data_IF_688933678554
#
_entry.id   IF_688933678554
#
_cell.length_a   1.000
_cell.length_b   1.000
_cell.length_c   1.000
_cell.angle_alpha   90.00
_cell.angle_beta   90.00
_cell.angle_gamma   90.00
#
_symmetry.space_group_name_H-M   'P 1'
#
loop_
_entity.id
_entity.type
_entity.pdbx_description
1 polymer ?
#
# COMPACT_ATOMS: atom_id res chain seq x y z
N UNK A 1 -51.18 -10.87 -32.74
CA UNK A 1 -50.49 -9.37 -32.90
C UNK A 1 -49.33 -9.90 -31.57
N UNK A 2 -47.95 -10.74 -31.73
CA UNK A 2 -47.15 -10.98 -31.14
C UNK A 2 -46.10 -10.46 -31.15
N UNK A 3 -45.77 -9.78 -30.33
CA UNK A 3 -44.62 -8.56 -30.05
C UNK A 3 -43.09 -9.24 -29.65
N UNK A 4 -42.22 -9.37 -30.65
CA UNK A 4 -40.87 -10.16 -30.38
C UNK A 4 -40.11 -9.97 -29.00
N UNK A 5 -39.58 -10.77 -28.12
CA UNK A 5 -38.89 -11.17 -27.14
C UNK A 5 -37.11 -11.07 -27.75
N UNK A 6 -36.73 -9.84 -28.03
CA UNK A 6 -35.14 -9.97 -28.27
C UNK A 6 -34.64 -8.36 -27.95
N UNK A 7 -34.24 -8.21 -27.35
CA UNK A 7 -32.62 -7.09 -26.84
C UNK A 7 -33.49 -6.86 -25.33
N UNK A 8 -32.42 -7.63 -24.60
CA UNK A 8 -31.90 -7.64 -23.60
C UNK A 8 -30.43 -7.74 -23.67
N UNK A 9 -29.61 -6.74 -24.00
CA UNK A 9 -28.34 -6.75 -23.92
C UNK A 9 -27.55 -6.91 -23.10
N UNK A 10 -27.62 -8.34 -22.68
CA UNK A 10 -26.18 -8.70 -21.43
C UNK A 10 -24.52 -7.74 -21.19
N UNK A 11 -25.37 -6.60 -20.43
CA UNK A 11 -24.00 -5.84 -20.20
C UNK A 11 -23.36 -6.56 -19.13
N UNK A 12 -22.46 -7.51 -19.86
CA UNK A 12 -21.06 -7.79 -19.48
C UNK A 12 -20.19 -6.83 -18.81
N UNK A 13 -20.31 -6.69 -17.24
CA UNK A 13 -19.44 -5.81 -16.99
C UNK A 13 -17.88 -6.31 -17.28
N UNK A 14 -17.39 -5.29 -18.10
CA UNK A 14 -15.44 -5.54 -18.65
C UNK A 14 -14.86 -5.76 -17.02
N UNK A 15 -14.55 -6.75 -17.54
CA UNK A 15 -13.13 -7.59 -16.43
C UNK A 15 -12.53 -5.82 -15.79
N UNK A 16 -12.44 -6.20 -14.50
CA UNK A 16 -10.83 -4.77 -13.76
C UNK A 16 -9.87 -4.88 -14.77
N UNK A 17 -9.27 -4.12 -15.70
CA UNK A 17 -8.31 -3.99 -15.91
C UNK A 17 -7.22 -4.63 -14.73
N UNK A 18 -6.40 -5.71 -15.29
CA UNK A 18 -4.99 -5.82 -14.98
C UNK A 18 -4.25 -5.43 -14.20
N UNK A 19 -4.76 -4.55 -13.06
CA UNK A 19 -4.07 -3.40 -12.05
C UNK A 19 -2.48 -4.42 -11.51
N UNK A 20 -1.68 -3.85 -12.22
CA UNK A 20 -0.17 -4.11 -12.01
C UNK A 20 0.70 -4.91 -12.64
N UNK A 21 0.81 -5.10 -13.82
CA UNK A 21 2.23 -5.20 -14.28
C UNK A 21 2.49 -4.11 -14.08
N UNK A 22 2.63 -2.83 -13.78
CA UNK A 22 3.22 -1.52 -13.33
C UNK A 22 3.87 -1.74 -12.39
N UNK A 23 5.16 -1.08 -12.28
CA UNK A 23 6.08 -0.73 -10.91
C UNK A 23 5.30 -0.12 -9.71
N UNK A 24 5.24 -0.45 -9.03
CA UNK A 24 4.76 0.57 -7.49
C UNK A 24 5.66 1.67 -7.48
N UNK A 25 5.40 3.00 -7.27
CA UNK A 25 6.21 3.79 -6.54
C UNK A 25 5.61 4.20 -5.25
N UNK A 26 6.57 4.05 -4.57
CA UNK A 26 5.73 5.25 -3.06
C UNK A 26 6.44 6.51 -2.83
N UNK A 27 5.55 7.81 -3.26
CA UNK A 27 5.95 8.92 -3.18
C UNK A 27 4.98 9.72 -1.90
N UNK A 28 5.66 11.03 -1.87
CA UNK A 28 4.31 11.87 -0.85
C UNK A 28 3.44 12.21 -2.05
N UNK A 29 2.55 11.94 -0.97
CA UNK A 29 1.12 12.75 -1.45
C UNK A 29 1.60 14.41 -1.95
N UNK A 30 0.61 14.74 -3.02
CA UNK A 30 1.57 15.59 -3.71
C UNK A 30 -0.16 16.66 -4.41
N UNK A 31 -0.77 17.36 -3.80
CA UNK A 31 -2.01 17.86 -4.34
C UNK A 31 -2.46 18.52 -5.89
N UNK A 32 -1.36 18.45 -6.30
CA UNK A 32 -1.42 18.81 -7.69
C UNK A 32 -1.48 17.47 -8.74
N UNK A 33 -1.65 16.33 -8.31
CA UNK A 33 -1.71 15.00 -8.87
C UNK A 33 -2.65 14.24 -8.29
N UNK A 34 -3.27 14.27 -6.63
CA UNK A 34 -3.34 13.77 -5.51
C UNK A 34 -4.68 14.27 -4.95
N UNK A 35 -6.22 13.77 -4.56
CA UNK A 35 -6.98 14.21 -3.83
C UNK A 35 -7.73 13.49 -2.98
N UNK A 36 -7.86 14.42 -1.87
CA UNK A 36 -8.40 13.51 -0.70
C UNK A 36 -9.81 12.98 -0.93
N UNK A 37 -10.53 13.65 -2.06
CA UNK A 37 -11.85 12.74 -2.34
C UNK A 37 -11.76 11.86 -3.09
N UNK A 38 -10.31 11.22 -3.78
CA UNK A 38 -9.79 10.33 -4.06
C UNK A 38 -9.40 8.93 -2.91
N UNK A 39 -8.78 9.25 -1.94
CA UNK A 39 -8.15 8.88 -0.86
C UNK A 39 -9.13 8.82 0.02
N UNK A 40 -10.02 9.34 0.60
CA UNK A 40 -11.07 8.92 1.22
C UNK A 40 -11.83 7.27 1.12
N UNK A 41 -12.20 7.41 0.27
CA UNK A 41 -12.98 6.45 -0.57
C UNK A 41 -12.05 5.10 -0.63
N UNK A 42 -10.75 5.36 -0.78
CA UNK A 42 -9.76 4.13 -0.88
C UNK A 42 -9.61 3.84 0.62
N UNK A 43 -9.45 4.57 1.28
CA UNK A 43 -9.15 4.24 3.23
C UNK A 43 -10.20 3.64 3.22
N UNK A 44 -11.87 4.11 3.13
CA UNK A 44 -13.04 3.46 3.36
C UNK A 44 -12.86 1.93 3.10
N UNK A 45 -12.51 1.49 1.99
CA UNK A 45 -12.77 0.21 1.20
C UNK A 45 -11.91 -0.72 1.74
N UNK A 46 -10.74 0.01 1.80
CA UNK A 46 -9.12 -0.80 2.89
C UNK A 46 -9.71 -1.02 4.25
N UNK A 47 -10.89 -0.13 4.68
CA UNK A 47 -11.34 -1.14 6.13
C UNK A 47 -12.45 -1.43 6.46
N UNK A 48 -13.16 -1.59 5.29
CA UNK A 48 -14.29 -1.77 5.44
C UNK A 48 -14.66 -3.23 6.40
N UNK A 49 -13.83 -3.95 5.73
CA UNK A 49 -13.19 -5.71 6.38
C UNK A 49 -13.24 -5.11 7.92
N UNK A 50 -12.74 -4.38 8.88
CA UNK A 50 -12.59 -3.85 10.03
C UNK A 50 -14.09 -3.45 10.72
N UNK A 51 -14.72 -2.55 9.97
CA UNK A 51 -16.41 -1.83 10.02
C UNK A 51 -17.06 -3.35 9.97
N UNK A 52 -16.96 -4.20 9.10
CA UNK A 52 -17.68 -5.08 9.23
C UNK A 52 -17.67 -6.27 10.33
N UNK A 53 -16.58 -6.25 11.01
CA UNK A 53 -16.60 -6.57 12.46
C UNK A 53 -16.91 -5.90 14.10
N UNK A 54 -17.42 -4.62 13.71
CA UNK A 54 -17.88 -3.80 14.71
C UNK A 54 -16.88 -2.92 14.91
N UNK A 55 -15.50 -3.02 14.70
CA UNK A 55 -14.43 -2.15 15.03
C UNK A 55 -14.86 -0.83 14.26
N UNK A 56 -15.02 0.35 15.00
CA UNK A 56 -15.45 1.86 14.42
C UNK A 56 -13.79 2.78 14.56
N UNK A 57 -12.97 1.99 13.82
CA UNK A 57 -11.60 2.35 13.05
C UNK A 57 -12.28 3.48 12.36
N UNK A 58 -11.42 4.99 12.45
CA UNK A 58 -12.17 6.41 12.07
C UNK A 58 -11.44 6.29 10.34
N UNK A 59 -10.62 5.85 9.78
CA UNK A 59 -11.03 5.13 8.28
C UNK A 59 -11.97 4.40 7.70
N UNK A 60 -12.64 3.51 8.70
CA UNK A 60 -14.14 3.17 7.98
C UNK A 60 -14.92 3.97 7.69
N UNK A 61 -15.38 5.22 7.85
CA UNK A 61 -16.25 6.03 7.60
C UNK A 61 -15.78 7.51 8.00
N UNK A 62 -14.48 8.08 7.88
CA UNK A 62 -14.30 9.37 8.10
C UNK A 62 -14.36 10.12 6.70
N UNK A 63 -14.56 11.52 7.29
CA UNK A 63 -15.15 12.78 6.01
C UNK A 63 -13.86 12.44 5.16
N UNK A 64 -14.14 13.24 4.05
CA UNK A 64 -12.53 14.03 3.29
C UNK A 64 -11.71 14.99 4.23
N UNK A 65 -12.50 15.59 4.80
CA UNK A 65 -11.65 16.71 5.56
C UNK A 65 -11.16 16.14 6.78
N UNK A 66 -11.22 14.84 7.04
CA UNK A 66 -10.65 13.93 8.72
C UNK A 66 -9.76 13.49 8.23
N UNK A 67 -9.70 13.02 6.41
CA UNK A 67 -8.56 12.76 5.77
C UNK A 67 -7.60 13.52 5.74
N UNK A 68 -8.01 14.81 5.21
CA UNK A 68 -7.13 15.98 4.86
C UNK A 68 -6.55 16.07 6.20
N UNK A 69 -6.91 16.26 7.41
CA UNK A 69 -6.24 16.46 8.60
C UNK A 69 -5.40 15.96 9.26
N UNK A 70 -5.67 14.64 8.83
CA UNK A 70 -4.96 13.56 9.04
C UNK A 70 -3.60 13.25 8.31
N UNK A 71 -3.81 14.04 7.18
CA UNK A 71 -2.45 13.34 6.53
C UNK A 71 -1.73 14.82 5.93
N UNK A 72 -2.19 15.59 6.90
CA UNK A 72 -1.99 17.41 6.65
C UNK A 72 -0.95 17.27 8.33
N UNK A 73 -1.26 16.40 9.22
CA UNK A 73 -0.43 16.83 10.74
C UNK A 73 0.42 15.78 10.55
N UNK A 74 0.63 15.05 9.31
CA UNK A 74 2.14 14.09 9.28
C UNK A 74 2.94 14.54 7.96
N UNK A 75 3.12 13.41 7.53
CA UNK A 75 3.88 13.59 6.42
C UNK A 75 3.06 12.16 5.78
N UNK A 76 2.29 12.22 4.98
CA UNK A 76 1.82 11.62 4.07
C UNK A 76 1.98 10.95 2.82
N UNK A 77 2.10 9.37 2.49
CA UNK A 77 2.44 9.06 1.53
C UNK A 77 1.67 7.76 0.60
N UNK A 78 1.87 7.95 -0.17
CA UNK A 78 0.95 7.23 -1.27
C UNK A 78 1.61 5.60 -2.15
N UNK A 79 1.09 4.97 -2.36
CA UNK A 79 1.57 4.16 -3.21
C UNK A 79 0.98 3.89 -4.77
N UNK A 80 1.65 4.39 -5.61
CA UNK A 80 0.74 4.50 -7.54
C UNK A 80 1.41 3.56 -8.58
N UNK A 81 0.63 2.57 -8.65
CA UNK A 81 0.88 1.89 -10.13
C UNK A 81 -0.11 2.25 -11.17
N UNK A 82 0.50 2.41 -12.21
CA UNK A 82 -0.37 2.84 -13.85
C UNK A 82 -1.31 4.37 -13.65
N UNK A 83 -0.52 5.22 -12.37
CA UNK A 83 -0.94 6.60 -12.29
C UNK A 83 -1.68 6.73 -10.79
N UNK A 84 -2.80 5.29 -10.54
CA UNK A 84 -3.82 5.57 -9.46
C UNK A 84 -3.32 4.87 -8.31
N UNK A 85 -3.36 5.92 -7.59
CA UNK A 85 -3.54 5.68 -6.21
C UNK A 85 -4.20 3.89 -5.45
N UNK A 86 -2.97 3.18 -4.94
CA UNK A 86 -3.43 1.85 -4.33
C UNK A 86 -3.30 1.91 -3.18
N UNK A 87 -2.53 2.91 -2.19
CA UNK A 87 -2.04 2.25 -0.79
C UNK A 87 -1.71 3.91 -0.37
N UNK A 88 -1.76 3.69 1.17
CA UNK A 88 -1.34 4.97 1.79
C UNK A 88 -0.55 4.66 2.84
N UNK A 89 -0.20 5.81 3.68
CA UNK A 89 0.75 5.58 5.04
C UNK A 89 1.03 7.16 5.10
N UNK A 90 0.44 7.05 6.51
CA UNK A 90 1.06 9.01 7.00
C UNK A 90 2.15 8.96 8.14
N UNK A 91 2.85 9.36 7.78
CA UNK A 91 4.03 9.28 9.38
C UNK A 91 3.94 10.81 9.72
N UNK A 92 4.29 9.96 11.21
CA UNK A 92 4.27 11.27 12.17
C UNK A 92 5.49 11.28 13.31
N UNK A 93 5.86 12.57 13.20
CA UNK A 93 6.84 12.42 14.29
C UNK A 93 6.69 12.30 15.60
N UNK A 94 7.36 12.73 16.78
CA UNK A 94 6.51 12.44 18.08
C UNK A 94 5.48 13.67 18.35
N UNK A 95 5.27 12.68 19.09
CA UNK A 95 3.36 13.83 19.13
C UNK A 95 3.25 14.04 20.62
N UNK A 96 3.67 15.25 20.95
CA UNK A 96 3.57 15.40 22.62
C UNK A 96 2.44 15.35 23.32
N UNK A 97 1.28 15.63 21.98
CA UNK A 97 -0.38 15.96 22.44
C UNK A 97 -0.96 14.36 22.59
N UNK A 98 -0.57 13.29 22.18
CA UNK A 98 -0.94 12.15 22.02
C UNK A 98 -1.40 11.54 23.11
N UNK A 99 -3.23 11.06 23.26
CA UNK A 99 -3.40 10.19 24.34
C UNK A 99 -2.01 9.03 24.78
N UNK A 100 -1.41 8.26 23.38
CA UNK A 100 -0.63 7.29 23.94
C UNK A 100 0.65 7.45 23.98
N UNK A 101 1.17 6.82 25.52
CA UNK A 101 2.30 7.36 26.32
C UNK A 101 3.52 7.23 25.25
N UNK A 102 3.47 5.96 24.67
CA UNK A 102 4.79 5.98 24.08
C UNK A 102 4.88 7.18 22.31
N UNK A 103 3.94 7.23 22.31
CA UNK A 103 3.84 8.62 21.14
C UNK A 103 4.16 9.45 21.50
N UNK A 104 4.12 10.24 22.96
CA UNK A 104 4.70 11.02 23.27
C UNK A 104 6.52 11.35 23.30
N UNK A 105 6.90 10.19 23.79
CA UNK A 105 8.42 9.96 24.14
C UNK A 105 9.00 10.20 22.68
N UNK A 106 10.23 11.27 23.56
CA UNK A 106 11.54 11.34 22.23
C UNK A 106 11.72 10.62 21.75
N UNK A 107 12.42 10.79 20.55
CA UNK A 107 13.02 9.51 19.50
C UNK A 107 11.79 8.67 18.93
N UNK A 108 10.42 8.95 19.26
CA UNK A 108 9.14 8.16 18.51
C UNK A 108 8.70 8.30 17.59
N UNK A 109 8.83 7.88 16.62
CA UNK A 109 7.96 8.39 15.35
C UNK A 109 6.68 7.21 15.45
N UNK A 110 5.45 7.58 14.32
CA UNK A 110 4.54 6.68 14.43
C UNK A 110 3.98 6.61 12.57
N UNK A 111 3.12 5.58 12.52
CA UNK A 111 2.91 5.29 11.02
C UNK A 111 1.48 5.14 11.60
N UNK A 112 0.51 5.82 10.58
CA UNK A 112 -1.14 5.45 10.45
C UNK A 112 -1.52 5.97 9.45
N UNK A 113 -2.75 4.92 9.36
CA UNK A 113 -3.55 5.44 8.12
C UNK A 113 -3.12 4.41 6.95
N UNK A 114 -2.40 3.08 7.53
CA UNK A 114 -1.84 2.78 6.43
C UNK A 114 -2.42 1.64 6.05
N UNK A 115 -3.33 1.89 4.48
CA UNK A 115 -4.30 1.11 3.95
C UNK A 115 -3.82 0.84 2.27
N UNK A 116 -4.56 -0.50 2.25
CA UNK A 116 -3.87 -0.80 0.39
C UNK A 116 -5.55 -1.45 -0.13
N UNK A 117 -5.54 -0.50 -1.11
CA UNK A 117 -6.80 -1.27 -1.69
C UNK A 117 -7.08 -2.57 -1.95
N UNK A 118 -8.49 -2.74 -1.55
CA UNK A 118 -8.28 -4.53 -1.67
C UNK A 118 -8.27 -5.21 -2.84
N UNK A 119 -8.68 -4.60 -4.06
CA UNK A 119 -8.10 -5.20 -5.33
C UNK A 119 -6.32 -5.39 -5.41
N UNK A 120 -5.62 -4.39 -5.17
CA UNK A 120 -4.22 -4.70 -4.70
C UNK A 120 -3.55 -5.28 -3.50
N UNK A 121 -4.57 -5.56 -2.46
CA UNK A 121 -4.04 -6.30 -1.12
C UNK A 121 -3.24 -7.93 -1.43
N UNK A 122 -2.60 -8.17 -0.52
CA UNK A 122 -1.69 -9.53 -0.97
C UNK A 122 -1.06 -9.82 -2.32
N UNK A 123 -0.25 -8.07 -2.33
CA UNK A 123 0.68 -8.16 -3.41
C UNK A 123 2.29 -7.49 -2.80
N UNK A 124 2.45 -7.78 -1.66
CA UNK A 124 3.30 -6.86 -1.11
C UNK A 124 3.26 -5.27 -0.59
N UNK A 125 2.25 -4.54 -1.01
CA UNK A 125 2.13 -3.45 -1.12
C UNK A 125 2.04 -2.76 0.51
N UNK A 126 1.40 -3.41 1.11
CA UNK A 126 1.39 -3.22 2.83
C UNK A 126 2.99 -3.37 3.27
N UNK A 127 3.61 -4.03 3.01
CA UNK A 127 4.66 -4.45 3.26
C UNK A 127 5.80 -3.70 3.04
N UNK A 128 6.04 -3.16 2.09
CA UNK A 128 6.36 -2.21 0.94
C UNK A 128 6.38 -0.44 1.89
N UNK A 129 5.13 -0.13 2.06
CA UNK A 129 4.70 0.71 2.76
C UNK A 129 5.11 0.90 3.91
N UNK A 130 5.03 -0.04 4.58
CA UNK A 130 5.94 0.18 6.05
C UNK A 130 7.44 -0.15 5.70
N UNK A 131 8.17 -0.83 5.08
CA UNK A 131 9.34 -0.49 4.99
C UNK A 131 9.87 0.57 4.52
N UNK A 132 9.09 1.22 3.83
CA UNK A 132 9.26 2.71 3.34
C UNK A 132 9.12 3.34 4.69
N UNK A 133 8.29 3.41 5.37
CA UNK A 133 8.04 4.18 6.92
C UNK A 133 9.15 3.60 7.85
N UNK A 134 9.63 2.88 7.83
CA UNK A 134 11.03 2.33 8.31
C UNK A 134 12.07 2.94 8.49
N UNK A 135 12.35 3.18 6.81
CA UNK A 135 13.39 3.52 6.16
C UNK A 135 13.30 5.41 6.38
N UNK A 136 12.29 5.94 6.60
CA UNK A 136 11.85 7.38 6.76
C UNK A 136 12.33 7.62 7.97
N UNK A 137 12.02 6.84 9.33
CA UNK A 137 12.18 6.66 10.50
C UNK A 137 13.81 6.39 10.96
N UNK A 138 14.42 5.76 10.39
CA UNK A 138 15.86 5.73 10.47
C UNK A 138 16.84 6.94 9.93
N UNK A 139 16.20 7.05 8.53
CA UNK A 139 17.10 8.41 8.36
C UNK A 139 16.73 9.63 9.19
N UNK A 140 15.84 9.71 9.84
CA UNK A 140 15.83 10.71 10.36
C UNK A 140 16.33 10.68 11.93
N UNK A 141 16.93 9.42 12.06
CA UNK A 141 16.84 9.03 13.50
C UNK A 141 16.14 9.03 14.63
N UNK A 142 14.95 8.57 14.71
CA UNK A 142 13.77 8.13 15.17
C UNK A 142 14.55 6.89 15.90
N UNK A 143 14.86 6.67 17.39
CA UNK A 143 14.88 5.07 17.54
C UNK A 143 13.61 4.05 17.61
N UNK A 144 12.40 4.10 17.49
CA UNK A 144 11.66 3.90 17.30
C UNK A 144 10.51 4.27 16.50
N UNK A 145 10.04 3.22 15.74
CA UNK A 145 8.62 3.28 15.25
C UNK A 145 7.60 2.78 15.41
N UNK A 146 6.48 3.60 15.68
CA UNK A 146 5.50 2.72 16.59
C UNK A 146 4.03 3.02 15.05
N UNK A 147 3.34 2.34 15.68
CA UNK A 147 1.21 2.23 15.51
C UNK A 147 0.97 1.71 16.56
N UNK A 148 -0.33 1.92 15.85
CA UNK A 148 -1.43 1.45 16.38
C UNK A 148 -2.62 0.79 15.86
N UNK A 149 -3.12 -0.78 16.42
CA UNK A 149 -4.20 -1.55 15.32
C UNK A 149 -5.03 -2.21 16.43
N UNK A 150 -6.72 -2.35 15.86
CA UNK A 150 -7.38 -2.82 17.11
C UNK A 150 -7.07 -4.13 17.40
N UNK A 151 -6.86 -4.24 18.52
CA UNK A 151 -6.32 -5.50 18.72
C UNK A 151 -7.32 -6.94 19.31
N UNK A 152 -8.74 -6.97 18.56
CA UNK A 152 -9.51 -7.98 18.54
C UNK A 152 -9.39 -8.53 16.74
N UNK A 153 -8.63 -7.58 16.00
CA UNK A 153 -7.95 -7.57 14.60
C UNK A 153 -6.78 -8.46 14.21
N UNK A 154 -6.87 -9.84 15.12
CA UNK A 154 -5.43 -11.10 14.97
C UNK A 154 -5.37 -10.99 13.61
N UNK A 155 -5.50 -10.71 12.43
CA UNK A 155 -4.59 -11.14 10.99
C UNK A 155 -4.00 -9.56 10.81
N UNK A 156 -3.88 -8.44 11.51
CA UNK A 156 -3.84 -7.30 11.01
C UNK A 156 -2.03 -7.36 12.49
N UNK A 157 -2.54 -7.78 13.89
CA UNK A 157 -1.40 -8.23 14.47
C UNK A 157 -0.85 -9.53 13.57
N UNK A 158 -0.69 -10.24 13.43
CA UNK A 158 -0.17 -11.14 12.55
C UNK A 158 0.27 -11.01 11.23
N UNK A 159 -0.25 -9.87 10.78
CA UNK A 159 0.86 -8.55 9.65
C UNK A 159 1.92 -8.03 10.30
N UNK A 160 1.59 -7.32 11.02
CA UNK A 160 2.68 -6.06 11.78
C UNK A 160 3.62 -6.84 12.13
N UNK A 161 3.22 -8.17 12.78
CA UNK A 161 4.55 -9.36 13.97
C UNK A 161 5.17 -9.15 12.86
N UNK A 162 4.94 -9.84 11.45
CA UNK A 162 6.19 -10.71 10.39
C UNK A 162 6.82 -9.16 9.39
N UNK A 163 6.25 -8.13 10.26
CA UNK A 163 7.27 -6.95 9.53
C UNK A 163 7.92 -6.81 11.08
N UNK A 164 8.14 -7.35 12.14
CA UNK A 164 9.42 -7.16 12.87
C UNK A 164 8.64 -6.17 14.17
N UNK A 165 7.25 -5.79 13.90
CA UNK A 165 6.65 -5.12 15.15
C UNK A 165 6.05 -5.90 16.27
N UNK A 166 6.28 -5.81 17.53
CA UNK A 166 6.30 -6.05 18.64
C UNK A 166 5.04 -5.49 19.50
N UNK A 167 4.10 -6.18 19.75
CA UNK A 167 3.25 -5.64 20.54
C UNK A 167 3.66 -5.35 22.11
N UNK A 168 3.69 -3.88 22.55
CA UNK A 168 4.29 -3.28 23.78
C UNK A 168 3.52 -2.86 24.56
N UNK A 169 2.30 -2.45 24.37
CA UNK A 169 0.95 -1.94 25.20
C UNK A 169 -0.67 -2.42 24.60
N UNK A 170 -1.39 -2.25 25.44
CA UNK A 170 -3.05 -2.59 25.40
C UNK A 170 -3.58 -1.06 25.67
N UNK A 171 -3.98 -0.04 24.85
CA UNK A 171 -5.13 0.82 25.75
C UNK A 171 -6.57 1.03 24.72
N UNK A 172 -7.67 1.56 25.18
CA UNK A 172 -8.34 2.13 24.58
C UNK A 172 -8.10 3.85 24.75
N UNK A 173 -8.41 3.94 22.97
CA UNK A 173 -8.68 5.45 23.11
C UNK A 173 -9.93 5.68 23.08
N UNK A 174 -10.06 7.47 23.25
CA UNK A 174 -11.20 7.99 23.49
C UNK A 174 -12.58 7.60 22.06
N UNK A 175 -13.57 7.19 22.49
CA UNK A 175 -14.52 7.10 21.39
C UNK A 175 -14.42 5.48 20.42
N UNK A 176 -13.25 5.00 21.06
CA UNK A 176 -13.28 3.79 20.33
C UNK A 176 -14.35 2.52 20.97
N UNK A 177 -14.23 1.58 20.31
CA UNK A 177 -15.25 0.34 20.94
C UNK A 177 -14.21 -1.12 21.03
N UNK A 178 -13.38 -0.38 21.32
CA UNK A 178 -12.26 -1.56 21.32
C UNK A 178 -11.05 -1.06 21.37
N UNK A 179 -9.93 -2.13 22.41
CA UNK A 179 -8.68 -1.89 22.54
C UNK A 179 -7.90 -1.91 21.97
N UNK A 180 -6.74 -0.96 21.38
CA UNK A 180 -5.79 -0.91 20.69
C UNK A 180 -4.88 -1.48 20.88
N UNK A 181 -4.00 -2.33 19.75
CA UNK A 181 -2.76 -3.31 20.72
C UNK A 181 -1.93 -2.16 20.14
N UNK A 182 -0.76 -1.24 20.66
CA UNK A 182 0.28 -0.46 20.32
C UNK A 182 1.87 -1.17 20.14
N UNK A 183 2.24 -0.85 18.76
CA UNK A 183 3.22 -2.21 18.47
C UNK A 183 4.29 -1.04 18.25
N UNK A 184 5.65 -1.27 18.81
CA UNK A 184 6.73 -0.91 18.21
C UNK A 184 7.93 -1.76 17.34
N UNK A 185 8.62 -1.49 16.74
CA UNK A 185 9.79 -1.53 16.13
C UNK A 185 11.18 -0.88 16.20
N UNK A 186 12.49 -0.92 16.67
CA UNK A 186 13.70 -0.55 15.91
C UNK A 186 13.83 0.15 14.22
N UNK A 187 13.42 0.88 14.25
CA UNK A 187 13.70 1.11 12.01
C UNK A 187 14.76 0.77 11.64
N UNK A 188 15.29 0.19 11.30
CA UNK A 188 16.48 -0.09 10.19
C UNK A 188 16.69 0.54 8.58
N UNK A 189 17.93 1.37 8.43
CA UNK A 189 17.95 2.04 7.85
C UNK A 189 18.23 0.55 6.65
N UNK A 190 17.68 0.49 5.52
CA UNK A 190 18.25 -0.51 4.49
C UNK A 190 18.96 0.39 3.72
N UNK A 191 20.67 -0.21 4.18
CA UNK A 191 21.40 0.39 2.83
C UNK A 191 21.00 -0.09 1.66
N UNK A 192 20.59 0.90 0.64
CA UNK A 192 20.31 0.42 -0.33
C UNK A 192 21.38 -0.58 -0.95
N UNK A 193 20.97 -1.77 -1.32
CA UNK A 193 22.22 -2.85 -2.04
C UNK A 193 22.93 -1.72 -3.15
N UNK A 194 23.82 -1.35 -3.37
CA UNK A 194 23.90 -0.72 -4.66
C UNK A 194 24.61 -2.26 -5.46
N UNK A 195 23.44 -2.22 -6.48
CA UNK A 195 22.86 -3.13 -7.27
C UNK A 195 24.66 -2.43 -8.07
N UNK A 196 25.65 -3.56 -7.96
CA UNK A 196 26.93 -3.45 -8.72
C UNK A 196 26.61 -2.97 -10.42
N UNK A 197 27.03 -2.03 -11.10
CA UNK A 197 26.91 -1.89 -12.51
C UNK A 197 27.28 -3.27 -13.38
N UNK A 198 28.31 -3.95 -12.89
CA UNK A 198 27.77 -5.55 -13.31
C UNK A 198 26.53 -6.26 -13.21
N UNK A 199 26.11 -6.18 -12.35
CA UNK A 199 24.49 -6.65 -11.91
C UNK A 199 23.52 -6.35 -12.59
N UNK A 200 23.60 -4.75 -13.05
CA UNK A 200 23.13 -3.84 -13.87
C UNK A 200 23.27 -4.72 -15.74
N UNK A 201 24.57 -4.99 -15.92
CA UNK A 201 24.77 -5.23 -16.97
C UNK A 201 24.51 -6.76 -17.53
N UNK A 202 24.83 -7.35 -16.11
CA UNK A 202 24.14 -9.09 -16.25
C UNK A 202 22.41 -8.83 -16.81
N UNK A 203 21.72 -7.86 -15.52
CA UNK A 203 20.09 -8.03 -15.95
C UNK A 203 20.10 -7.54 -17.38
N UNK A 204 20.53 -6.43 -18.09
CA UNK A 204 20.34 -6.06 -19.41
C UNK A 204 20.58 -7.30 -20.32
N UNK A 205 21.71 -7.82 -19.98
CA UNK A 205 22.27 -9.14 -20.91
C UNK A 205 21.18 -10.33 -21.02
N UNK A 206 20.54 -10.39 -19.82
CA UNK A 206 19.85 -11.95 -19.41
C UNK A 206 17.95 -11.10 -20.20
N UNK A 207 18.02 -10.02 -20.42
CA UNK A 207 17.07 -9.03 -20.52
C UNK A 207 16.26 -9.41 -22.22
N UNK A 208 17.56 -9.19 -22.80
CA UNK A 208 18.03 -8.98 -24.25
C UNK A 208 18.06 -10.18 -24.87
N UNK A 209 18.48 -11.33 -24.24
CA UNK A 209 19.04 -12.44 -24.39
C UNK A 209 17.21 -13.36 -24.52
N UNK A 210 16.48 -13.37 -23.56
CA UNK A 210 14.58 -13.19 -23.32
C UNK A 210 13.94 -12.97 -24.92
N UNK A 211 14.55 -11.42 -24.98
CA UNK A 211 13.26 -11.50 -25.99
C UNK A 211 14.38 -11.97 -27.22
N UNK A 212 15.52 -12.11 -27.52
CA UNK A 212 16.24 -13.09 -28.76
C UNK A 212 15.17 -14.50 -28.82
N UNK A 213 14.60 -14.95 -27.82
CA UNK A 213 14.14 -16.09 -27.84
C UNK A 213 13.27 -16.17 -27.79
N UNK A 214 12.07 -15.12 -28.00
CA UNK A 214 10.75 -14.87 -27.70
C UNK A 214 10.73 -14.38 -29.27
N UNK A 215 11.61 -14.40 -30.40
CA UNK A 215 10.82 -14.32 -31.66
C UNK A 215 9.93 -15.77 -32.19
N UNK A 216 8.96 -15.90 -32.48
CA UNK A 216 8.57 -17.06 -33.40
C UNK A 216 8.99 -17.10 -34.61
N UNK A 217 10.03 -18.20 -34.85
CA UNK A 217 10.12 -19.14 -36.56
C UNK A 217 9.16 -18.49 -37.67
N UNK A 218 8.91 -17.44 -37.91
CA UNK A 218 8.11 -17.15 -38.81
C UNK A 218 9.02 -17.05 -40.35
N UNK A 219 10.36 -16.94 -40.36
CA UNK A 219 11.06 -16.92 -41.46
C UNK A 219 11.60 -17.73 -41.61
N UNK A 220 11.42 -19.29 -41.68
CA UNK A 220 11.84 -20.20 -42.36
C UNK A 220 10.64 -20.99 -43.02
N UNK A 221 9.26 -20.32 -43.26
CA UNK A 221 8.38 -20.68 -44.24
C UNK A 221 8.67 -19.97 -45.25
N UNK A 222 9.31 -19.19 -45.77
CA UNK A 222 9.26 -18.01 -46.82
C UNK A 222 10.70 -18.75 -47.83
N UNK A 223 11.24 -19.88 -47.60
CA UNK A 223 12.45 -20.06 -48.36
C UNK A 223 11.70 -21.53 -49.30
N UNK A 224 10.91 -22.34 -48.78
CA UNK A 224 10.17 -22.96 -49.63
C UNK A 224 9.24 -23.41 -50.70
N UNK A 225 9.09 -22.11 -50.88
CA UNK A 225 7.95 -21.98 -52.11
C UNK A 225 8.87 -21.45 -53.85
N UNK A 226 9.50 -21.58 -53.94
CA UNK A 226 10.07 -21.29 -55.78
C UNK A 226 11.06 -22.28 -55.95
N UNK A 227 10.84 -23.21 -55.90
CA UNK A 227 11.17 -24.35 -57.20
C UNK A 227 10.19 -25.33 -57.44
N UNK A 228 9.51 -24.99 -58.10
CA UNK A 228 8.56 -26.38 -58.98
C UNK A 228 7.94 -25.07 -59.96
#
# INVERSE_FOLDING_TARGET
MSIPWNAIAEHTPAAPPSVCADRVIVRRFDPAFDSYEQLTPMLHRAFARLGAMGLNCTCVDQSEDVTRRRAEAGECYVAVCGGRVIGTATLYATDPSSACSLYRREGVASVRQVAVDPACQSRGIGALLLSFAEQWAALRGYALLALDTPNPASHLLAFYGAQGFDVVDVMRFDGKRYDSAILCKRPVAQVARRVSPASRMAARVAAVRRLAYALPSRVAALARRGQH
#
